data_IF_005877753283
#
_entry.id   IF_005877753283
#
_cell.length_a   1.000
_cell.length_b   1.000
_cell.length_c   1.000
_cell.angle_alpha   90.00
_cell.angle_beta   90.00
_cell.angle_gamma   90.00
#
_symmetry.space_group_name_H-M   'P 1'
#
loop_
_entity.id
_entity.type
_entity.pdbx_description
1 polymer ?
#
# COMPACT_ATOMS: atom_id res chain seq x y z
N UNK A 1 30.97 41.46 -42.43
CA UNK A 1 30.96 40.75 -40.86
C UNK A 1 30.33 42.12 -40.56
N UNK A 2 29.37 42.45 -40.40
CA UNK A 2 29.13 43.73 -39.11
C UNK A 2 29.14 43.77 -38.13
N UNK A 3 30.35 44.11 -37.56
CA UNK A 3 30.58 44.52 -35.76
C UNK A 3 29.15 45.44 -35.36
N UNK A 4 28.73 44.84 -34.53
CA UNK A 4 27.68 45.21 -34.12
C UNK A 4 28.46 45.83 -32.51
N UNK A 5 28.02 47.86 -32.33
CA UNK A 5 28.95 47.99 -31.34
C UNK A 5 28.03 47.83 -29.88
N UNK A 6 28.12 46.44 -29.37
CA UNK A 6 27.90 45.74 -28.09
C UNK A 6 28.39 45.84 -27.37
N UNK A 7 29.63 46.40 -26.64
CA UNK A 7 30.38 46.10 -25.03
C UNK A 7 29.10 45.95 -24.13
N UNK A 8 29.41 44.69 -23.83
CA UNK A 8 28.67 44.17 -22.39
C UNK A 8 29.54 44.57 -21.29
N UNK A 9 29.13 45.38 -20.34
CA UNK A 9 29.79 45.64 -19.11
C UNK A 9 29.67 44.69 -18.28
N UNK A 10 31.10 44.39 -18.07
CA UNK A 10 30.85 43.48 -16.44
C UNK A 10 29.77 42.96 -15.24
N UNK A 11 29.63 44.02 -15.14
CA UNK A 11 28.10 44.36 -14.26
C UNK A 11 26.66 43.63 -14.75
N UNK A 12 26.80 43.68 -16.17
CA UNK A 12 25.47 43.25 -17.09
C UNK A 12 25.79 42.02 -17.51
N UNK A 13 27.17 41.28 -17.26
CA UNK A 13 27.23 39.66 -17.89
C UNK A 13 27.60 39.26 -16.40
N UNK A 14 27.61 39.54 -15.11
CA UNK A 14 27.11 39.03 -14.05
C UNK A 14 25.49 38.86 -13.62
N UNK A 15 24.85 39.78 -13.91
CA UNK A 15 23.43 39.48 -13.90
C UNK A 15 22.41 38.89 -14.89
N UNK A 16 23.15 38.62 -16.14
CA UNK A 16 22.70 38.05 -17.05
C UNK A 16 22.97 36.13 -16.97
N UNK A 17 24.25 36.37 -16.35
CA UNK A 17 25.04 34.78 -16.26
C UNK A 17 25.64 34.96 -15.04
N UNK A 18 25.11 34.32 -14.23
CA UNK A 18 25.68 34.39 -12.75
C UNK A 18 26.70 33.32 -12.86
N UNK A 19 26.51 32.20 -13.60
CA UNK A 19 27.13 31.06 -13.86
C UNK A 19 28.14 30.94 -15.09
N UNK A 20 28.57 32.20 -15.50
CA UNK A 20 29.54 31.72 -16.73
C UNK A 20 31.01 32.00 -16.44
N UNK A 21 31.88 31.34 -17.14
CA UNK A 21 33.07 31.40 -17.52
C UNK A 21 33.80 32.37 -18.91
N UNK A 22 34.30 33.28 -18.91
CA UNK A 22 35.19 34.12 -19.64
C UNK A 22 36.33 33.80 -19.31
N UNK A 23 37.39 33.20 -20.38
CA UNK A 23 38.68 32.31 -20.54
C UNK A 23 39.15 32.89 -21.84
N UNK A 24 40.60 33.33 -21.24
CA UNK A 24 41.34 33.59 -22.86
C UNK A 24 41.67 32.55 -23.02
N UNK A 25 42.27 32.85 -24.46
CA UNK A 25 43.41 31.86 -25.55
C UNK A 25 43.89 30.52 -25.05
N UNK A 26 44.48 30.23 -23.63
CA UNK A 26 45.08 29.53 -23.19
C UNK A 26 44.47 28.61 -21.67
N UNK A 27 43.42 29.22 -21.79
CA UNK A 27 42.10 28.52 -20.84
C UNK A 27 42.45 29.35 -19.34
N UNK A 28 42.74 30.87 -19.57
CA UNK A 28 42.97 31.03 -18.16
C UNK A 28 41.93 31.90 -17.95
N UNK A 29 41.28 31.89 -16.92
CA UNK A 29 39.30 31.96 -16.56
C UNK A 29 40.16 33.44 -16.41
N UNK A 30 39.17 34.72 -17.15
CA UNK A 30 39.32 36.33 -17.17
C UNK A 30 38.31 36.80 -16.14
N UNK A 31 36.91 35.94 -16.13
CA UNK A 31 35.82 36.04 -15.53
C UNK A 31 35.12 35.28 -14.67
N UNK A 32 34.45 34.81 -13.66
CA UNK A 32 33.55 34.27 -13.63
C UNK A 32 32.29 34.70 -12.78
N UNK A 33 31.18 34.18 -13.27
CA UNK A 33 29.90 34.48 -12.47
C UNK A 33 30.16 34.34 -10.77
N UNK A 34 28.93 34.97 -10.33
CA UNK A 34 29.06 35.12 -8.44
C UNK A 34 28.80 34.08 -8.14
N UNK A 35 27.55 33.24 -8.45
CA UNK A 35 27.19 31.66 -7.97
C UNK A 35 28.08 31.02 -8.60
N UNK A 36 28.64 30.77 -9.55
CA UNK A 36 30.02 29.75 -9.95
C UNK A 36 31.18 30.14 -9.07
N UNK A 37 31.53 31.22 -8.74
CA UNK A 37 32.50 31.23 -7.67
C UNK A 37 32.54 30.74 -6.59
N UNK A 38 30.86 31.25 -5.77
CA UNK A 38 30.37 30.62 -4.40
C UNK A 38 30.69 29.10 -4.69
N UNK A 39 29.86 28.41 -5.47
CA UNK A 39 29.73 27.06 -5.80
C UNK A 39 31.59 26.62 -5.33
N UNK A 40 32.52 27.02 -6.03
CA UNK A 40 33.55 26.35 -5.94
C UNK A 40 34.55 26.54 -4.93
N UNK A 41 34.44 27.62 -3.99
CA UNK A 41 34.67 27.52 -2.83
C UNK A 41 35.84 28.70 -2.55
N UNK A 42 36.87 28.99 -1.73
CA UNK A 42 36.99 29.92 -0.93
C UNK A 42 38.88 30.04 -2.54
N UNK A 43 38.87 30.93 -2.70
CA UNK A 43 39.72 30.95 -3.54
C UNK A 43 39.89 31.58 -5.48
N UNK A 44 38.75 31.83 -5.40
CA UNK A 44 38.00 32.43 -6.55
C UNK A 44 38.16 31.20 -8.04
N UNK A 45 37.96 31.56 -9.18
CA UNK A 45 38.38 31.24 -10.31
C UNK A 45 38.65 31.64 -11.17
N UNK A 46 39.18 32.94 -10.63
CA UNK A 46 39.85 34.25 -11.79
C UNK A 46 41.29 34.06 -11.23
N UNK A 47 41.79 34.21 -12.84
CA UNK A 47 43.49 33.89 -12.90
C UNK A 47 44.00 32.69 -12.80
N UNK A 48 42.78 31.06 -12.20
CA UNK A 48 43.19 30.12 -12.42
C UNK A 48 42.76 29.50 -13.90
N UNK A 49 43.90 28.31 -13.94
CA UNK A 49 43.45 27.77 -15.14
C UNK A 49 41.88 26.85 -15.57
N UNK A 50 41.13 26.73 -16.60
CA UNK A 50 40.05 26.15 -16.56
C UNK A 50 40.32 24.39 -16.51
N UNK A 51 41.58 24.50 -16.51
CA UNK A 51 41.67 22.19 -16.61
C UNK A 51 41.94 22.49 -15.00
N UNK A 52 42.13 23.09 -14.69
CA UNK A 52 42.31 22.41 -13.44
C UNK A 52 41.52 22.69 -12.10
N UNK A 53 40.20 23.13 -12.99
CA UNK A 53 39.40 23.57 -11.66
C UNK A 53 37.80 22.30 -12.76
N UNK A 54 37.84 21.83 -13.88
CA UNK A 54 36.98 21.01 -14.88
C UNK A 54 37.46 20.45 -15.81
N UNK A 55 36.25 19.16 -15.86
CA UNK A 55 36.91 18.08 -16.70
C UNK A 55 35.44 18.10 -17.48
N UNK A 56 36.10 17.61 -18.97
CA UNK A 56 34.50 17.64 -19.95
C UNK A 56 34.65 16.05 -19.44
N UNK A 57 32.88 15.80 -19.39
CA UNK A 57 32.43 14.49 -19.06
C UNK A 57 32.05 13.65 -20.43
N UNK A 58 32.16 13.51 -21.47
CA UNK A 58 31.85 12.86 -22.56
C UNK A 58 32.26 12.98 -24.27
N UNK A 59 33.61 13.71 -23.85
CA UNK A 59 33.97 13.36 -25.21
C UNK A 59 35.60 13.13 -24.98
N UNK A 60 36.45 12.76 -25.76
CA UNK A 60 38.08 12.20 -25.39
C UNK A 60 38.63 13.56 -25.68
N UNK A 61 38.28 14.93 -25.70
CA UNK A 61 38.95 16.21 -25.46
C UNK A 61 39.57 16.75 -24.49
N UNK A 62 40.60 17.53 -24.37
CA UNK A 62 41.16 18.03 -23.36
C UNK A 62 40.48 18.85 -22.82
N UNK A 63 40.47 19.56 -21.74
CA UNK A 63 39.49 20.89 -21.46
C UNK A 63 40.27 21.57 -21.33
N UNK A 64 40.39 22.43 -22.61
CA UNK A 64 41.22 23.24 -23.22
C UNK A 64 40.39 24.32 -24.25
N UNK A 65 40.76 25.20 -24.64
CA UNK A 65 39.48 26.52 -25.23
C UNK A 65 39.64 25.68 -26.82
N UNK A 66 39.99 25.10 -27.63
CA UNK A 66 39.68 24.61 -28.72
C UNK A 66 38.53 23.45 -28.24
N UNK A 67 39.32 22.56 -27.51
CA UNK A 67 38.01 21.64 -27.31
C UNK A 67 36.46 21.73 -26.58
N UNK A 68 36.63 22.97 -26.04
CA UNK A 68 35.19 23.72 -25.58
C UNK A 68 34.58 24.32 -26.94
N UNK A 69 35.54 24.61 -27.69
CA UNK A 69 34.90 25.45 -29.02
C UNK A 69 34.68 24.41 -30.21
N UNK A 70 35.29 23.39 -30.01
CA UNK A 70 35.17 22.33 -31.24
C UNK A 70 33.74 21.67 -30.78
N UNK A 71 32.71 21.77 -29.37
CA UNK A 71 31.51 21.55 -29.60
C UNK A 71 30.46 22.56 -29.50
N UNK A 72 31.15 23.81 -30.59
CA UNK A 72 30.49 24.74 -30.04
C UNK A 72 28.98 24.75 -31.09
N UNK A 73 27.93 25.03 -30.21
CA UNK A 73 26.38 24.56 -30.48
C UNK A 73 25.68 23.14 -29.87
N UNK A 74 26.87 22.58 -29.36
CA UNK A 74 26.55 21.23 -28.91
C UNK A 74 26.55 21.21 -27.02
N UNK A 75 25.69 20.92 -26.31
CA UNK A 75 25.50 20.78 -25.10
C UNK A 75 26.84 20.16 -24.37
N UNK A 76 27.48 21.22 -23.66
CA UNK A 76 28.51 20.70 -22.69
C UNK A 76 28.16 20.22 -21.56
N UNK A 77 28.83 18.94 -21.12
CA UNK A 77 28.69 18.43 -20.13
C UNK A 77 30.29 18.51 -18.89
N UNK A 78 30.05 19.52 -18.20
CA UNK A 78 31.64 19.69 -17.40
C UNK A 78 31.38 18.93 -15.84
N UNK A 79 32.26 18.68 -14.92
CA UNK A 79 32.85 18.33 -13.88
C UNK A 79 33.38 19.25 -13.04
N UNK A 80 33.13 20.04 -11.83
CA UNK A 80 34.31 20.11 -10.67
C UNK A 80 35.55 19.00 -10.71
N UNK A 81 36.44 19.23 -10.70
CA UNK A 81 37.31 18.59 -10.20
C UNK A 81 37.66 18.54 -8.94
N UNK A 82 37.62 17.08 -8.28
CA UNK A 82 37.48 17.10 -6.86
C UNK A 82 36.32 17.42 -5.90
N UNK A 83 35.20 17.42 -7.15
CA UNK A 83 33.99 17.82 -6.18
C UNK A 83 33.13 17.13 -7.19
N UNK A 84 32.98 15.53 -6.88
CA UNK A 84 31.85 14.21 -7.69
C UNK A 84 30.73 15.13 -8.07
N UNK A 85 30.10 15.80 -6.64
CA UNK A 85 28.56 16.49 -6.45
C UNK A 85 28.06 17.77 -7.38
N UNK A 86 29.08 18.14 -7.60
CA UNK A 86 29.06 19.14 -8.81
C UNK A 86 29.14 18.59 -10.66
N UNK A 87 27.88 18.82 -11.10
CA UNK A 87 27.96 18.66 -12.59
C UNK A 87 27.23 19.78 -13.02
N UNK A 88 27.89 20.35 -14.08
CA UNK A 88 26.83 21.29 -14.97
C UNK A 88 26.77 21.18 -16.25
N UNK A 89 25.77 22.03 -17.07
CA UNK A 89 25.54 21.66 -18.61
C UNK A 89 25.78 23.04 -19.30
N UNK A 90 26.33 23.16 -19.93
CA UNK A 90 26.28 24.57 -20.51
C UNK A 90 26.77 24.45 -22.01
N UNK A 91 26.98 25.44 -22.48
CA UNK A 91 27.11 26.05 -23.80
C UNK A 91 28.52 27.15 -23.54
N UNK A 92 29.69 26.41 -24.92
CA UNK A 92 30.82 27.78 -25.11
C UNK A 92 30.50 28.70 -26.32
N UNK A 93 30.96 29.85 -26.56
CA UNK A 93 30.89 30.38 -27.47
C UNK A 93 32.33 31.47 -27.70
N UNK A 94 33.05 31.41 -28.84
CA UNK A 94 33.88 32.16 -29.31
C UNK A 94 33.67 33.95 -28.78
N UNK A 95 34.52 34.46 -28.04
CA UNK A 95 34.15 35.99 -27.58
C UNK A 95 34.83 36.84 -29.20
N UNK A 96 35.89 36.11 -29.68
CA UNK A 96 36.63 36.87 -31.08
C UNK A 96 36.93 35.75 -31.92
N UNK A 97 37.88 36.46 -33.09
CA UNK A 97 38.98 35.94 -33.48
C UNK A 97 40.30 35.57 -32.63
N UNK A 98 40.65 34.71 -31.95
CA UNK A 98 41.88 34.54 -31.00
C UNK A 98 41.66 35.10 -29.41
N UNK A 99 40.36 35.26 -29.43
CA UNK A 99 40.75 36.15 -28.06
C UNK A 99 39.61 35.08 -26.77
N UNK A 100 39.57 33.94 -27.25
CA UNK A 100 39.01 32.90 -26.02
C UNK A 100 37.86 32.39 -26.33
N UNK A 101 36.89 31.84 -25.10
CA UNK A 101 35.62 31.38 -24.82
C UNK A 101 35.18 32.14 -23.91
N UNK A 102 33.56 32.52 -24.24
CA UNK A 102 32.61 32.47 -23.20
C UNK A 102 31.80 31.44 -22.97
N UNK A 103 31.66 30.69 -21.68
CA UNK A 103 31.22 29.47 -21.14
C UNK A 103 29.75 30.15 -20.26
N UNK A 104 28.63 29.27 -20.72
CA UNK A 104 27.99 29.73 -19.69
C UNK A 104 27.01 28.69 -19.35
N UNK A 105 27.31 28.11 -17.31
CA UNK A 105 26.86 26.70 -17.14
C UNK A 105 25.11 27.20 -16.23
N UNK A 106 24.93 25.65 -16.73
CA UNK A 106 23.72 25.62 -15.28
C UNK A 106 23.49 24.33 -14.80
N UNK A 107 22.91 23.80 -13.74
CA UNK A 107 22.57 22.71 -13.30
C UNK A 107 22.28 21.35 -14.02
N UNK A 108 21.24 21.91 -14.95
CA UNK A 108 20.31 21.26 -16.00
C UNK A 108 19.10 20.33 -15.01
N UNK A 109 19.05 19.33 -15.20
CA UNK A 109 18.34 18.48 -13.87
C UNK A 109 18.67 18.30 -12.68
N UNK A 110 19.86 18.61 -12.52
CA UNK A 110 20.12 18.29 -11.03
C UNK A 110 19.66 20.27 -10.17
N UNK A 111 19.20 21.04 -11.26
CA UNK A 111 18.80 22.10 -10.19
C UNK A 111 18.41 22.05 -8.71
N UNK A 112 16.99 21.02 -8.50
CA UNK A 112 16.66 20.44 -7.03
C UNK A 112 17.58 20.42 -6.40
N UNK A 113 18.77 19.38 -6.49
CA UNK A 113 19.52 18.80 -5.70
C UNK A 113 20.36 19.93 -5.00
N UNK A 114 20.44 21.14 -6.23
CA UNK A 114 21.85 22.15 -6.21
C UNK A 114 21.50 22.93 -5.15
N UNK A 115 19.97 23.43 -5.08
CA UNK A 115 19.20 24.23 -4.70
C UNK A 115 19.29 23.75 -3.43
N UNK A 116 19.16 23.09 -2.93
CA UNK A 116 18.80 22.79 -1.29
C UNK A 116 20.16 21.95 -0.79
N UNK A 117 21.28 21.50 -1.31
CA UNK A 117 22.92 21.13 -1.27
C UNK A 117 23.56 22.60 -0.68
N UNK A 118 23.51 23.75 -1.89
CA UNK A 118 24.35 24.97 -1.77
C UNK A 118 23.16 26.22 -1.17
N UNK A 119 22.06 25.88 -0.89
CA UNK A 119 21.62 27.06 -0.44
C UNK A 119 21.18 27.70 -1.48
N UNK A 120 20.87 27.79 -3.35
CA UNK A 120 20.78 28.70 -3.53
C UNK A 120 19.19 29.50 -3.60
N UNK A 121 19.30 30.73 -4.16
CA UNK A 121 18.29 31.66 -4.23
C UNK A 121 18.24 32.02 -5.45
N UNK A 122 16.90 32.77 -5.46
CA UNK A 122 16.18 33.33 -7.13
C UNK A 122 17.82 34.22 -7.48
N UNK A 123 18.58 34.85 -6.70
CA UNK A 123 19.33 35.70 -6.86
C UNK A 123 20.99 35.16 -7.59
N UNK A 124 20.80 33.83 -7.29
CA UNK A 124 21.60 32.27 -8.09
C UNK A 124 21.35 32.49 -9.42
N UNK A 125 20.72 32.78 -9.57
CA UNK A 125 19.67 32.13 -11.39
C UNK A 125 19.90 33.61 -12.13
N UNK A 126 19.97 33.35 -13.18
CA UNK A 126 19.17 34.41 -14.54
C UNK A 126 17.94 35.18 -14.36
N UNK A 127 18.16 36.41 -14.39
CA UNK A 127 16.28 36.50 -14.46
C UNK A 127 15.40 36.26 -15.48
N UNK A 128 15.99 35.25 -16.57
CA UNK A 128 15.07 34.61 -17.24
C UNK A 128 15.21 33.55 -17.36
N UNK A 129 15.39 32.62 -15.99
CA UNK A 129 15.98 31.66 -15.97
C UNK A 129 14.60 30.64 -15.20
N UNK A 130 13.97 29.81 -15.75
CA UNK A 130 12.48 29.44 -15.41
C UNK A 130 13.00 28.50 -14.03
N UNK A 131 14.28 28.39 -13.35
CA UNK A 131 14.90 27.26 -12.31
C UNK A 131 13.67 27.66 -11.35
N UNK A 132 13.29 28.40 -10.87
CA UNK A 132 12.14 29.02 -9.92
C UNK A 132 10.78 28.51 -10.38
N UNK A 133 10.69 28.52 -11.08
CA UNK A 133 9.52 28.39 -11.21
C UNK A 133 9.33 26.85 -11.35
N UNK A 134 10.02 25.76 -12.33
CA UNK A 134 10.02 24.85 -12.05
C UNK A 134 10.60 23.96 -10.56
N UNK A 135 11.51 24.38 -9.83
CA UNK A 135 11.05 24.70 -8.59
C UNK A 135 9.91 24.11 -7.49
N UNK A 136 9.03 25.25 -7.74
CA UNK A 136 7.83 25.76 -7.23
C UNK A 136 6.72 24.27 -7.58
N UNK A 137 6.85 23.99 -8.60
CA UNK A 137 5.96 23.00 -9.73
C UNK A 137 6.75 22.09 -9.38
N UNK A 138 7.44 21.41 -8.71
CA UNK A 138 8.26 20.40 -8.84
C UNK A 138 8.03 20.37 -7.29
N UNK A 139 7.94 21.32 -6.44
CA UNK A 139 7.37 21.16 -4.51
C UNK A 139 6.15 20.68 -4.45
N UNK A 140 4.98 21.14 -5.23
CA UNK A 140 3.67 21.34 -5.68
C UNK A 140 3.61 20.14 -6.04
N UNK A 141 3.89 19.67 -7.27
CA UNK A 141 3.67 18.05 -7.58
C UNK A 141 4.10 17.40 -6.23
N UNK A 142 5.53 17.40 -5.88
CA UNK A 142 5.74 16.50 -4.63
C UNK A 142 4.43 16.35 -3.47
N UNK A 143 4.20 17.11 -3.04
CA UNK A 143 3.04 17.86 -2.46
C UNK A 143 1.63 17.07 -2.34
N UNK A 144 1.27 17.30 -3.74
CA UNK A 144 0.19 16.87 -4.61
C UNK A 144 0.12 14.90 -4.28
N UNK A 145 1.59 14.39 -4.73
CA UNK A 145 1.89 12.88 -4.89
C UNK A 145 1.93 12.23 -3.23
N UNK A 146 2.42 13.03 -2.36
CA UNK A 146 2.12 12.28 -1.33
C UNK A 146 1.03 12.65 -0.31
N UNK A 147 0.08 13.49 -0.89
CA UNK A 147 -1.39 13.80 -0.30
C UNK A 147 -2.06 12.21 -1.13
N UNK A 148 -1.94 12.30 -2.17
CA UNK A 148 -2.88 10.78 -2.88
C UNK A 148 -2.69 9.66 -2.28
N UNK A 149 -1.07 9.74 -1.93
CA UNK A 149 -0.62 8.41 -1.23
C UNK A 149 -1.09 7.76 0.03
N UNK A 150 -1.09 9.02 0.67
CA UNK A 150 -2.02 8.93 2.12
C UNK A 150 -3.48 8.71 1.98
N UNK A 151 -4.04 9.41 0.92
CA UNK A 151 -5.51 9.05 0.51
C UNK A 151 -5.64 7.45 -0.01
N UNK A 152 -4.77 7.09 -0.45
CA UNK A 152 -4.71 5.77 -0.93
C UNK A 152 -4.56 4.59 0.04
N UNK A 153 -3.62 4.76 0.88
CA UNK A 153 -3.47 3.97 1.77
C UNK A 153 -4.28 4.28 3.02
N UNK A 154 -5.19 5.40 3.22
CA UNK A 154 -6.84 5.55 3.91
C UNK A 154 -7.67 4.71 3.43
N UNK A 155 -8.05 4.68 2.11
CA UNK A 155 -8.86 4.19 1.32
C UNK A 155 -8.86 2.79 1.45
N UNK A 156 -7.81 1.94 1.79
CA UNK A 156 -7.51 0.53 1.19
C UNK A 156 -7.84 0.53 2.74
N UNK A 157 -7.33 0.93 3.48
CA UNK A 157 -7.56 0.59 4.61
C UNK A 157 -9.23 0.37 5.62
N UNK A 158 -9.98 1.75 5.09
CA UNK A 158 -11.37 1.76 4.95
C UNK A 158 -11.39 0.48 4.28
N UNK A 159 -11.54 0.30 3.18
CA UNK A 159 -12.01 -0.93 2.68
C UNK A 159 -12.07 -2.26 3.06
N UNK A 160 -10.79 -2.26 3.65
CA UNK A 160 -10.31 -3.54 4.21
C UNK A 160 -11.30 -4.01 5.32
N UNK A 161 -11.34 -2.83 6.22
CA UNK A 161 -12.29 -2.81 7.48
C UNK A 161 -13.62 -3.17 7.15
N UNK A 162 -14.34 -2.60 5.83
CA UNK A 162 -15.75 -2.41 5.21
C UNK A 162 -15.95 -4.14 4.88
N UNK A 163 -14.87 -4.75 4.34
CA UNK A 163 -15.37 -6.23 3.75
C UNK A 163 -15.30 -7.06 4.52
N UNK A 164 -14.48 -7.15 5.84
CA UNK A 164 -14.92 -7.82 6.80
C UNK A 164 -16.03 -7.21 8.07
N UNK A 165 -16.31 -6.16 8.08
CA UNK A 165 -17.87 -5.69 8.58
C UNK A 165 -18.54 -6.29 7.58
N UNK A 166 -18.38 -6.29 6.30
CA UNK A 166 -19.80 -7.21 5.06
C UNK A 166 -19.60 -8.64 5.74
N UNK A 167 -18.68 -9.53 6.04
CA UNK A 167 -18.58 -10.89 5.99
C UNK A 167 -18.88 -11.33 7.74
N UNK A 168 -19.00 -10.68 8.54
CA UNK A 168 -19.20 -11.17 9.88
C UNK A 168 -20.37 -10.39 10.56
N UNK A 169 -20.75 -11.64 11.60
CA UNK A 169 -21.88 -10.78 12.16
C UNK A 169 -21.60 -9.79 13.23
N UNK A 170 -22.13 -8.68 13.26
CA UNK A 170 -21.65 -8.08 13.75
C UNK A 170 -21.95 -7.94 15.99
N UNK A 171 -22.92 -8.75 15.97
CA UNK A 171 -23.29 -9.29 17.61
C UNK A 171 -21.92 -9.65 17.99
N UNK A 172 -21.92 -11.43 16.76
CA UNK A 172 -20.51 -12.48 17.69
C UNK A 172 -19.35 -12.04 16.97
N UNK A 173 -18.90 -11.45 16.18
CA UNK A 173 -18.07 -11.20 14.98
C UNK A 173 -17.78 -12.64 14.27
N UNK A 174 -18.51 -13.94 14.81
CA UNK A 174 -18.44 -14.91 13.56
C UNK A 174 -18.82 -14.36 11.95
N UNK A 175 -18.22 -15.43 10.69
CA UNK A 175 -18.89 -14.84 9.63
C UNK A 175 -20.21 -14.51 9.77
N UNK A 176 -20.60 -14.08 8.80
CA UNK A 176 -21.89 -13.96 8.51
C UNK A 176 -22.66 -15.31 7.47
N UNK A 177 -23.50 -15.16 6.90
CA UNK A 177 -24.58 -16.08 5.53
C UNK A 177 -23.26 -15.43 4.57
N UNK A 178 -23.14 -14.77 3.91
CA UNK A 178 -22.17 -14.48 2.84
C UNK A 178 -20.43 -14.84 3.17
N UNK A 179 -19.99 -14.18 4.29
CA UNK A 179 -19.09 -14.98 4.97
C UNK A 179 -18.54 -16.34 4.95
N UNK A 180 -19.67 -17.50 5.03
CA UNK A 180 -19.71 -18.35 4.68
C UNK A 180 -19.73 -19.16 3.52
N UNK A 181 -20.22 -18.17 2.54
CA UNK A 181 -20.76 -18.85 0.87
C UNK A 181 -19.26 -18.37 0.46
N UNK A 182 -18.35 -17.09 0.60
CA UNK A 182 -17.24 -17.19 0.62
C UNK A 182 -16.18 -18.17 1.06
N UNK A 183 -16.17 -18.16 2.23
CA UNK A 183 -15.12 -19.20 2.66
C UNK A 183 -15.37 -20.92 2.33
N UNK A 184 -16.75 -21.20 1.31
CA UNK A 184 -16.52 -22.61 0.97
C UNK A 184 -16.48 -22.49 -0.61
N UNK A 185 -16.03 -21.39 -0.98
CA UNK A 185 -15.75 -20.96 -2.59
C UNK A 185 -14.28 -21.52 -2.09
N UNK A 186 -13.37 -20.94 -1.09
CA UNK A 186 -12.13 -21.01 -1.11
C UNK A 186 -11.43 -22.12 -0.12
N UNK A 187 -12.66 -22.91 -0.05
CA UNK A 187 -12.21 -24.42 1.22
C UNK A 187 -11.19 -25.28 -0.45
N UNK A 188 -9.95 -25.08 -0.30
CA UNK A 188 -9.60 -26.26 -1.09
C UNK A 188 -9.20 -27.95 -1.15
N UNK A 189 -9.93 -28.06 -0.22
CA UNK A 189 -10.33 -30.12 -0.17
C UNK A 189 -11.65 -30.07 -0.44
N UNK A 190 -12.16 -30.85 -1.27
CA UNK A 190 -13.32 -31.39 -1.52
C UNK A 190 -13.99 -31.65 -0.72
N UNK A 191 -13.29 -32.83 0.43
CA UNK A 191 -13.78 -33.35 1.70
C UNK A 191 -14.10 -32.80 2.61
N UNK A 192 -15.36 -32.55 3.28
CA UNK A 192 -15.64 -31.81 4.41
C UNK A 192 -16.77 -31.80 5.08
N UNK A 193 -16.57 -31.58 6.29
CA UNK A 193 -18.26 -31.94 7.40
C UNK A 193 -18.64 -30.25 7.27
N UNK A 194 -20.02 -30.29 6.96
CA UNK A 194 -20.98 -29.13 7.11
C UNK A 194 -21.73 -29.27 8.34
N UNK A 195 -22.05 -29.00 9.36
CA UNK A 195 -23.14 -28.60 10.26
C UNK A 195 -23.49 -27.63 10.50
N UNK A 196 -24.91 -27.83 10.58
CA UNK A 196 -26.26 -26.56 11.09
C UNK A 196 -26.82 -26.87 12.09
N UNK A 197 -26.68 -25.85 13.04
CA UNK A 197 -26.41 -26.05 14.62
C UNK A 197 -27.20 -24.67 15.13
N UNK A 198 -27.98 -25.09 15.44
CA UNK A 198 -29.74 -24.46 16.12
C UNK A 198 -29.91 -24.41 17.91
N UNK A 199 -30.54 -23.47 18.23
CA UNK A 199 -30.15 -23.03 19.73
C UNK A 199 -31.80 -23.56 20.40
N UNK A 200 -31.78 -24.69 20.80
CA UNK A 200 -32.85 -24.89 21.87
C UNK A 200 -33.53 -24.27 23.02
N UNK A 201 -34.57 -23.84 23.23
CA UNK A 201 -34.53 -23.08 23.88
C UNK A 201 -34.74 -21.28 24.14
N UNK A 202 -33.77 -21.09 22.95
CA UNK A 202 -32.92 -19.73 22.98
C UNK A 202 -34.31 -18.53 23.11
N UNK A 203 -35.38 -18.70 22.68
CA UNK A 203 -36.22 -18.07 22.45
C UNK A 203 -37.38 -17.99 23.58
N UNK A 204 -37.44 -19.08 24.92
CA UNK A 204 -37.63 -19.10 26.35
C UNK A 204 -36.36 -17.90 26.44
N UNK A 205 -35.01 -17.90 26.82
CA UNK A 205 -34.16 -16.92 27.49
C UNK A 205 -34.61 -15.51 27.02
N UNK A 206 -34.87 -15.42 25.50
CA UNK A 206 -35.52 -13.72 24.85
C UNK A 206 -37.01 -13.46 25.45
N UNK A 207 -37.67 -14.55 25.94
CA UNK A 207 -39.19 -14.10 26.58
C UNK A 207 -39.17 -13.74 28.33
N UNK A 208 -38.05 -14.67 28.95
CA UNK A 208 -38.22 -14.65 30.62
C UNK A 208 -37.07 -13.40 31.14
N UNK A 209 -36.18 -13.63 30.19
CA UNK A 209 -34.29 -12.61 30.38
C UNK A 209 -34.76 -11.22 29.88
N UNK A 210 -34.64 -11.35 28.48
CA UNK A 210 -34.91 -10.01 28.01
C UNK A 210 -33.78 -10.06 26.50
N UNK A 211 -34.16 -9.98 25.76
CA UNK A 211 -33.13 -9.57 24.33
C UNK A 211 -31.73 -9.07 24.80
N UNK A 212 -31.15 -8.37 25.80
CA UNK A 212 -29.78 -8.45 26.38
C UNK A 212 -29.35 -9.68 27.09
N UNK A 213 -29.97 -10.53 27.44
CA UNK A 213 -29.56 -11.99 28.02
C UNK A 213 -29.42 -12.78 27.20
N UNK A 214 -29.91 -13.17 25.81
CA UNK A 214 -30.44 -13.38 24.22
C UNK A 214 -28.81 -12.86 23.91
N UNK A 215 -28.83 -12.23 23.76
CA UNK A 215 -26.95 -11.30 23.31
C UNK A 215 -25.60 -11.41 23.70
N UNK A 216 -25.99 -11.82 25.30
CA UNK A 216 -24.78 -12.34 25.98
C UNK A 216 -24.73 -14.14 26.15
N UNK A 217 -25.90 -14.25 25.86
CA UNK A 217 -26.11 -15.87 25.25
C UNK A 217 -25.04 -16.45 23.49
N UNK A 218 -25.77 -15.65 23.17
CA UNK A 218 -25.15 -15.59 21.75
C UNK A 218 -23.53 -15.33 21.74
N UNK A 219 -23.06 -14.17 22.77
CA UNK A 219 -21.81 -14.42 22.78
C UNK A 219 -20.82 -15.36 23.56
N UNK A 220 -21.71 -16.12 23.93
CA UNK A 220 -20.90 -16.78 24.89
C UNK A 220 -21.13 -18.45 24.06
N UNK A 221 -22.20 -18.72 23.14
CA UNK A 221 -22.04 -19.97 22.18
C UNK A 221 -20.68 -18.93 20.74
N UNK A 222 -21.34 -18.00 20.40
CA UNK A 222 -19.91 -17.88 19.62
C UNK A 222 -18.49 -18.27 20.02
N UNK A 223 -18.20 -17.27 21.61
CA UNK A 223 -16.81 -17.95 22.03
C UNK A 223 -16.48 -19.53 21.96
N UNK A 224 -17.36 -20.44 22.80
CA UNK A 224 -17.80 -22.07 22.44
C UNK A 224 -17.69 -22.61 21.34
N UNK A 225 -17.95 -21.97 20.58
CA UNK A 225 -17.83 -22.12 18.82
C UNK A 225 -16.47 -22.00 18.38
N UNK A 226 -15.97 -21.40 18.62
CA UNK A 226 -14.69 -20.85 18.04
C UNK A 226 -13.39 -21.89 19.01
N UNK A 227 -13.48 -21.91 20.11
CA UNK A 227 -12.59 -22.76 20.94
C UNK A 227 -12.80 -24.18 20.57
N UNK A 228 -14.10 -24.48 20.46
CA UNK A 228 -13.83 -25.95 19.92
C UNK A 228 -13.58 -26.24 18.02
N UNK A 229 -13.61 -25.15 17.45
CA UNK A 229 -13.35 -24.91 16.64
C UNK A 229 -11.52 -25.01 16.07
N UNK A 230 -10.91 -25.74 14.73
CA UNK A 230 -9.84 -25.71 14.58
C UNK A 230 -9.28 -24.35 13.75
N UNK A 231 -8.02 -24.84 13.64
CA UNK A 231 -7.56 -22.97 12.55
C UNK A 231 -8.04 -22.94 11.39
N UNK A 232 -8.12 -24.53 10.61
CA UNK A 232 -9.11 -24.55 9.35
C UNK A 232 -10.49 -24.08 9.11
N UNK A 233 -11.56 -24.62 10.72
CA UNK A 233 -12.64 -24.49 10.25
C UNK A 233 -13.39 -22.77 10.24
N UNK A 234 -14.43 -23.25 9.59
CA UNK A 234 -15.55 -21.48 9.57
C UNK A 234 -16.58 -21.78 10.15
N UNK A 235 -16.90 -21.04 11.16
CA UNK A 235 -17.86 -21.14 11.89
C UNK A 235 -18.56 -19.49 11.66
N UNK A 236 -20.29 -19.53 11.00
CA UNK A 236 -20.48 -18.76 10.98
C UNK A 236 -22.20 -18.39 11.85
N UNK A 237 -22.98 -17.46 12.12
CA UNK A 237 -24.19 -17.36 11.99
C UNK A 237 -24.74 -16.37 11.14
N UNK A 238 -25.56 -17.57 10.95
CA UNK A 238 -26.23 -17.10 9.27
C UNK A 238 -28.15 -17.04 9.99
N UNK A 239 -28.39 -16.89 10.99
CA UNK A 239 -29.82 -16.83 11.55
C UNK A 239 -29.69 -15.81 12.91
N UNK A 240 -31.04 -15.83 13.38
CA UNK A 240 -31.34 -15.99 15.10
C UNK A 240 -30.33 -16.33 15.95
N UNK A 241 -30.67 -18.02 15.92
CA UNK A 241 -29.96 -18.56 17.23
C UNK A 241 -29.40 -20.13 16.07
N UNK A 242 -29.00 -19.79 14.47
CA UNK A 242 -28.79 -20.56 13.71
C UNK A 242 -27.41 -20.32 13.42
N UNK A 243 -26.49 -21.19 13.56
CA UNK A 243 -25.11 -21.65 13.15
C UNK A 243 -24.61 -22.32 12.45
N UNK A 244 -23.72 -22.30 11.92
CA UNK A 244 -23.06 -23.09 10.69
C UNK A 244 -21.35 -23.65 11.08
N UNK A 245 -21.16 -25.03 10.84
CA UNK A 245 -19.51 -24.76 11.01
C UNK A 245 -19.50 -25.58 10.09
N UNK A 246 -18.14 -25.13 9.34
CA UNK A 246 -17.80 -25.90 7.70
C UNK A 246 -16.20 -26.24 8.23
N UNK A 247 -16.25 -27.71 8.38
CA UNK A 247 -15.22 -28.27 8.85
C UNK A 247 -14.16 -29.33 8.01
N UNK A 248 -13.39 -28.23 6.88
CA UNK A 248 -12.11 -28.86 6.31
C UNK A 248 -11.60 -30.15 6.63
N UNK A 249 -11.71 -31.06 5.46
CA UNK A 249 -10.59 -32.41 5.98
C UNK A 249 -11.52 -33.63 7.01
N UNK A 250 -12.41 -33.06 7.75
CA UNK A 250 -13.24 -33.79 8.28
C UNK A 250 -14.58 -34.85 7.22
N UNK A 251 -13.66 -36.35 7.30
CA UNK A 251 -14.63 -36.90 6.22
C UNK A 251 -14.98 -38.89 7.04
N UNK A 252 -14.23 -38.41 8.06
CA UNK A 252 -15.10 -39.74 9.33
C UNK A 252 -16.78 -39.59 9.72
N UNK A 253 -18.06 -39.98 9.48
CA UNK A 253 -19.35 -39.92 9.90
C UNK A 253 -18.90 -39.85 11.83
N UNK A 254 -18.39 -40.93 12.46
CA UNK A 254 -18.04 -40.93 13.65
C UNK A 254 -17.68 -39.82 14.48
N UNK A 255 -16.17 -39.67 13.91
CA UNK A 255 -15.34 -38.42 14.26
C UNK A 255 -16.05 -37.29 14.43
N UNK A 256 -16.88 -36.47 13.18
CA UNK A 256 -17.99 -35.33 12.65
C UNK A 256 -18.99 -35.81 14.27
N UNK A 257 -19.90 -36.23 14.14
CA UNK A 257 -20.88 -36.71 15.44
C UNK A 257 -20.19 -36.66 16.70
N UNK A 258 -19.21 -37.60 17.15
CA UNK A 258 -18.30 -37.14 18.31
C UNK A 258 -17.94 -35.38 18.49
N UNK A 259 -17.62 -34.90 17.54
CA UNK A 259 -17.19 -33.60 17.72
C UNK A 259 -18.05 -32.44 17.89
N UNK A 260 -19.34 -32.69 17.15
CA UNK A 260 -20.75 -31.43 17.53
C UNK A 260 -21.27 -32.34 18.56
N UNK A 261 -21.07 -33.56 18.98
CA UNK A 261 -22.13 -33.54 20.34
C UNK A 261 -20.94 -33.04 21.66
N UNK A 262 -20.33 -33.23 21.65
CA UNK A 262 -19.12 -32.65 22.22
C UNK A 262 -18.91 -31.01 22.55
N UNK A 263 -19.65 -30.26 21.17
CA UNK A 263 -19.45 -28.88 20.80
C UNK A 263 -21.19 -28.56 21.65
N UNK A 264 -22.64 -29.11 21.74
CA UNK A 264 -23.39 -29.61 22.03
C UNK A 264 -23.38 -29.76 23.54
N UNK A 265 -22.62 -30.90 24.07
CA UNK A 265 -22.19 -30.96 25.57
C UNK A 265 -22.63 -29.67 26.32
N UNK A 266 -21.05 -29.01 25.49
CA UNK A 266 -20.70 -27.37 26.23
C UNK A 266 -21.47 -26.32 26.44
N UNK A 267 -22.35 -26.44 25.15
CA UNK A 267 -23.28 -24.83 24.95
C UNK A 267 -24.85 -25.58 25.94
N UNK A 268 -24.64 -26.92 26.59
CA UNK A 268 -25.72 -27.09 27.22
C UNK A 268 -25.37 -26.90 29.21
N UNK A 269 -23.74 -26.37 29.23
CA UNK A 269 -23.74 -25.97 30.43
C UNK A 269 -24.20 -24.47 30.64
N UNK A 270 -24.75 -24.24 32.00
CA UNK A 270 -25.01 -23.10 32.55
C UNK A 270 -24.41 -21.79 32.03
N UNK A 271 -24.92 -21.00 31.39
CA UNK A 271 -24.78 -19.74 31.23
C UNK A 271 -25.14 -18.47 32.39
N UNK A 272 -24.12 -17.96 33.27
CA UNK A 272 -24.08 -17.22 34.14
C UNK A 272 -23.94 -15.72 32.97
N UNK A 273 -25.44 -15.08 33.69
CA UNK A 273 -26.25 -13.60 33.34
C UNK A 273 -26.40 -12.96 34.84
N UNK A 274 -26.09 -11.79 34.68
CA UNK A 274 -26.34 -11.40 36.00
C UNK A 274 -26.37 -12.04 37.19
N UNK A 275 -27.41 -11.85 37.94
CA UNK A 275 -27.78 -12.91 38.96
C UNK A 275 -28.66 -13.90 39.01
N UNK A 276 -28.70 -14.35 37.57
CA UNK A 276 -29.28 -15.73 37.18
C UNK A 276 -28.52 -16.19 36.27
N UNK A 277 -29.03 -17.59 35.67
CA UNK A 277 -28.37 -18.40 35.07
C UNK A 277 -29.68 -18.82 33.44
N UNK A 278 -28.70 -18.93 32.32
CA UNK A 278 -30.02 -19.25 31.62
C UNK A 278 -29.24 -20.59 30.76
N UNK A 279 -30.50 -21.12 30.74
CA UNK A 279 -30.27 -22.89 30.16
C UNK A 279 -30.12 -23.09 28.60
N UNK A 280 -29.78 -23.39 27.91
CA UNK A 280 -30.05 -23.65 26.46
C UNK A 280 -29.74 -25.05 26.32
N UNK A 281 -30.10 -25.53 25.52
CA UNK A 281 -29.50 -26.71 24.38
C UNK A 281 -29.44 -26.24 23.02
N UNK A 282 -28.59 -27.24 22.14
CA UNK A 282 -28.35 -27.11 20.81
C UNK A 282 -28.81 -28.49 20.06
N UNK A 283 -29.58 -28.43 19.27
CA UNK A 283 -30.04 -29.54 17.90
C UNK A 283 -28.65 -29.42 16.71
N UNK A 284 -28.36 -30.31 15.97
CA UNK A 284 -27.20 -30.09 14.87
C UNK A 284 -27.66 -31.24 14.22
N UNK A 285 -27.92 -30.67 12.67
CA UNK A 285 -27.26 -31.82 11.69
C UNK A 285 -26.47 -31.48 10.42
N UNK A 286 -25.39 -32.73 10.56
CA UNK A 286 -24.00 -32.60 9.98
C UNK A 286 -24.31 -33.36 8.31
N UNK A 287 -23.96 -32.89 7.70
CA UNK A 287 -23.62 -33.46 5.55
C UNK A 287 -21.64 -33.50 5.79
N UNK A 288 -21.62 -34.79 5.22
CA UNK A 288 -20.49 -35.03 4.26
C UNK A 288 -20.51 -34.63 3.01
N UNK A 289 -19.48 -33.69 2.96
CA UNK A 289 -19.55 -33.06 1.33
C UNK A 289 -19.10 -34.39 0.33
N UNK A 290 -18.79 -36.12 0.46
CA UNK A 290 -18.31 -36.96 -0.08
C UNK A 290 -19.40 -37.91 -0.65
N UNK A 291 -20.76 -37.46 0.92
CA UNK A 291 -22.04 -38.27 0.43
C UNK A 291 -23.09 -37.35 -0.32
N UNK A 292 -22.93 -36.09 -0.86
CA UNK A 292 -23.66 -35.41 -1.69
C UNK A 292 -23.27 -35.27 -3.13
N UNK A 293 -23.31 -36.23 -4.05
CA UNK A 293 -22.79 -35.90 -5.65
C UNK A 293 -22.33 -34.67 -6.38
N UNK A 294 -21.55 -33.79 -5.59
CA UNK A 294 -21.32 -32.69 -6.57
C UNK A 294 -22.19 -31.19 -6.00
N UNK A 295 -22.85 -31.37 -4.66
CA UNK A 295 -23.66 -30.46 -4.38
C UNK A 295 -23.10 -29.41 -4.13
N UNK A 296 -23.69 -27.95 -4.78
CA UNK A 296 -23.10 -26.83 -4.35
C UNK A 296 -23.60 -26.63 -2.28
N UNK A 297 -23.43 -25.48 -2.14
CA UNK A 297 -23.58 -24.91 -0.48
C UNK A 297 -25.03 -25.16 0.04
N UNK A 298 -25.86 -24.44 -1.08
CA UNK A 298 -27.19 -24.21 -0.78
C UNK A 298 -27.61 -26.20 -0.51
N UNK A 299 -27.25 -27.31 -1.34
CA UNK A 299 -27.91 -27.78 -1.15
C UNK A 299 -27.28 -28.40 0.13
N UNK A 300 -26.26 -28.63 0.31
CA UNK A 300 -25.37 -29.03 1.63
C UNK A 300 -26.26 -28.46 2.85
N UNK A 301 -26.43 -27.42 3.05
CA UNK A 301 -27.45 -26.94 3.96
C UNK A 301 -28.70 -27.31 3.69
N UNK A 302 -29.40 -27.50 2.54
CA UNK A 302 -30.55 -27.63 3.06
C UNK A 302 -30.74 -29.38 3.65
N UNK A 303 -29.67 -30.18 3.33
CA UNK A 303 -29.48 -31.76 3.63
C UNK A 303 -29.26 -31.52 5.34
N UNK A 304 -28.18 -30.63 5.64
CA UNK A 304 -27.93 -30.14 7.36
C UNK A 304 -28.89 -29.76 8.20
N UNK A 305 -30.15 -29.13 7.21
CA UNK A 305 -31.21 -28.86 8.06
C UNK A 305 -32.42 -29.74 8.20
N UNK A 306 -32.19 -30.41 6.46
CA UNK A 306 -33.25 -32.01 7.14
C UNK A 306 -32.67 -32.78 8.20
N UNK A 307 -31.35 -33.02 8.32
CA UNK A 307 -31.28 -34.15 9.58
C UNK A 307 -31.26 -32.37 10.97
N UNK A 308 -31.27 -31.77 11.25
CA UNK A 308 -31.68 -30.96 12.12
C UNK A 308 -32.97 -31.04 12.70
N UNK A 309 -34.03 -30.96 11.42
CA UNK A 309 -35.20 -31.41 11.75
C UNK A 309 -35.24 -32.56 12.46
N UNK A 310 -34.68 -33.53 12.19
CA UNK A 310 -34.89 -34.91 12.61
C UNK A 310 -33.89 -35.17 13.96
N UNK A 311 -32.94 -33.81 14.19
CA UNK A 311 -32.24 -34.07 15.92
C UNK A 311 -33.77 -33.44 16.69
N UNK A 312 -34.07 -32.23 15.98
CA UNK A 312 -35.17 -31.22 17.14
C UNK A 312 -36.74 -32.51 17.74
N UNK A 313 -36.80 -33.12 16.20
CA UNK A 313 -38.30 -34.10 16.68
C UNK A 313 -37.40 -35.34 17.51
N UNK A 314 -36.29 -35.68 17.55
CA UNK A 314 -36.14 -36.75 18.24
C UNK A 314 -35.62 -36.34 19.91
N UNK A 315 -36.34 -34.98 20.29
CA UNK A 315 -35.90 -34.55 21.64
C UNK A 315 -35.19 -33.92 21.52
N UNK A 316 -34.69 -33.05 20.69
CA UNK A 316 -33.49 -31.95 20.99
C UNK A 316 -32.36 -32.73 21.81
N UNK A 317 -31.12 -31.90 21.76
CA UNK A 317 -29.99 -32.03 22.40
C UNK A 317 -29.10 -32.65 21.94
N UNK A 318 -28.62 -32.70 20.43
CA UNK A 318 -28.30 -34.14 20.09
C UNK A 318 -28.03 -33.58 18.51
N UNK A 319 -26.83 -34.59 17.65
CA UNK A 319 -26.82 -34.24 16.48
C UNK A 319 -27.24 -35.46 16.03
N UNK A 320 -27.65 -35.08 14.39
CA UNK A 320 -27.77 -36.33 13.25
C UNK A 320 -26.99 -36.35 12.40
N UNK A 321 -26.83 -37.34 11.66
CA UNK A 321 -25.70 -37.10 10.17
C UNK A 321 -27.09 -37.40 9.06
N UNK A 322 -26.86 -36.49 8.05
CA UNK A 322 -27.85 -36.73 6.91
C UNK A 322 -27.62 -38.33 6.63
N UNK A 323 -28.77 -38.74 5.73
CA UNK A 323 -28.86 -39.98 4.97
C UNK A 323 -30.12 -39.83 3.73
N UNK A 324 -29.67 -40.62 3.03
CA UNK A 324 -30.32 -40.62 2.05
C UNK A 324 -32.37 -40.63 2.25
N UNK A 325 -32.42 -40.88 3.15
CA UNK A 325 -33.65 -41.40 3.58
C UNK A 325 -34.25 -40.21 4.20
N UNK A 326 -33.57 -39.75 4.59
CA UNK A 326 -34.22 -37.95 5.03
C UNK A 326 -34.28 -36.77 4.18
N UNK A 327 -35.82 -36.89 4.11
CA UNK A 327 -36.56 -35.60 3.16
C UNK A 327 -35.66 -34.54 2.93
N UNK A 328 -35.43 -33.42 2.10
CA UNK A 328 -35.26 -32.14 2.10
C UNK A 328 -36.30 -31.75 1.11
N UNK A 329 -37.12 -30.76 2.12
CA UNK A 329 -38.03 -30.44 1.60
C UNK A 329 -37.20 -29.04 1.12
#
# INVERSE_FOLDING_TARGET
>A
VTTFPFELCPEALLRLMPMHLALDHDGLILSAGATLNRLMGEGGLVGARFADHFDLRHEAGAATVPGLLATSGARLQLGARGRADLAFRGLAVPMGPGEGALVNLSFGIGVVEAVRRFALTEADFAPTDLTVELLYLYEAKTAVLDELRALNARLQGDKVVAEEQALTDALTGLRNRRGLDLAAEVVADPDFALVHLDLDLFKQVNDEMGHAAGDHVLLVVARILREESRKGDTVARIGGDEFVILMPGLTDPAAALTRVERIIARLSEPIDYADAQARIGASAGVVLSSTADGADMTRLLAQADAALYVAKRAGRGRAFLWGPDMAVE
#
